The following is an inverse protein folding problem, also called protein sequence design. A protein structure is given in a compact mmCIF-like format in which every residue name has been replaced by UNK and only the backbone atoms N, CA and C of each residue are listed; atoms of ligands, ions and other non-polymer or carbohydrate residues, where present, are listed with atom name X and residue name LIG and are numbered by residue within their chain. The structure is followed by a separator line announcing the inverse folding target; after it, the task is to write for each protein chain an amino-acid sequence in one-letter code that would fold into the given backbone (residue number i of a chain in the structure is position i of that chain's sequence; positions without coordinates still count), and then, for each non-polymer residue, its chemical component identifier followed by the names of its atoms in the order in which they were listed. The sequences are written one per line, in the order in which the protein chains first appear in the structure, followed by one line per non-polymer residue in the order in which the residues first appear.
data_IF_988706822381
#
_entry.id   IF_988706822381
#
_cell.length_a   1.000
_cell.length_b   1.000
_cell.length_c   1.000
_cell.angle_alpha   90.00
_cell.angle_beta   90.00
_cell.angle_gamma   90.00
#
_symmetry.space_group_name_H-M   'P 1'
#
loop_
_entity.id
_entity.type
_entity.pdbx_description
1 polymer ?
#
# COMPACT_ATOMS: atom_id res chain seq x y z
N UNK A 1 5.95 -4.39 24.72
CA UNK A 1 6.10 -3.55 23.37
C UNK A 1 5.02 -2.69 24.23
N UNK A 2 5.16 -1.50 24.03
CA UNK A 2 4.56 -0.25 24.53
C UNK A 2 3.39 0.16 23.70
N UNK A 3 2.54 0.98 23.82
CA UNK A 3 1.62 1.89 22.77
C UNK A 3 2.32 2.83 22.16
N UNK A 4 3.28 3.13 22.62
CA UNK A 4 4.25 4.59 22.23
C UNK A 4 4.96 3.94 21.23
N UNK A 5 6.02 2.48 21.29
CA UNK A 5 6.76 1.96 20.61
C UNK A 5 5.47 1.52 19.12
N UNK A 6 4.33 1.35 19.31
CA UNK A 6 3.75 0.37 18.40
C UNK A 6 3.23 1.79 17.22
N UNK A 7 3.10 3.06 18.07
CA UNK A 7 2.97 4.65 17.52
C UNK A 7 4.04 4.62 16.69
N UNK A 8 5.33 5.15 17.28
CA UNK A 8 6.19 5.10 16.81
C UNK A 8 6.93 4.16 15.29
N UNK A 9 6.54 2.71 15.89
CA UNK A 9 6.84 1.85 14.68
C UNK A 9 5.77 2.39 13.07
N UNK A 10 4.72 2.47 13.62
CA UNK A 10 3.42 2.55 12.76
C UNK A 10 3.73 4.15 11.91
N UNK A 11 4.66 5.33 12.24
CA UNK A 11 5.18 6.35 11.81
C UNK A 11 6.36 6.18 11.14
N UNK A 12 7.15 5.15 11.54
CA UNK A 12 8.30 5.08 10.77
C UNK A 12 7.65 4.24 9.45
N UNK A 13 6.85 3.00 9.48
CA UNK A 13 6.56 2.13 8.07
C UNK A 13 5.60 3.07 7.54
N UNK A 14 5.11 4.23 7.96
CA UNK A 14 4.16 4.92 6.67
C UNK A 14 5.13 5.56 5.74
N UNK A 15 6.32 6.29 6.29
CA UNK A 15 7.37 6.79 5.72
C UNK A 15 7.69 6.04 4.94
N UNK A 16 8.27 4.48 5.28
CA UNK A 16 8.88 3.75 4.29
C UNK A 16 7.99 3.33 3.44
N UNK A 17 6.95 3.46 3.38
CA UNK A 17 5.91 3.05 2.44
C UNK A 17 5.68 1.38 2.76
N UNK A 18 6.33 1.07 3.71
CA UNK A 18 6.06 -0.51 3.99
C UNK A 18 4.75 -0.80 4.20
N UNK A 19 3.73 -1.26 3.86
CA UNK A 19 2.47 -2.21 3.87
C UNK A 19 2.43 -3.08 4.97
N UNK A 20 3.15 -3.82 4.87
CA UNK A 20 3.43 -5.03 6.27
C UNK A 20 4.09 -4.74 7.37
N UNK A 21 4.61 -3.96 7.60
CA UNK A 21 5.18 -2.91 8.73
C UNK A 21 3.89 -2.29 9.08
N UNK A 22 3.45 -1.58 8.56
CA UNK A 22 2.27 -1.23 8.94
C UNK A 22 1.15 -1.65 9.28
N UNK A 23 0.41 -2.74 8.77
CA UNK A 23 -0.13 -3.87 9.39
C UNK A 23 -0.11 -4.35 10.83
N UNK A 24 1.47 -4.92 11.22
CA UNK A 24 1.62 -5.08 12.00
C UNK A 24 1.81 -3.94 13.43
N UNK A 25 2.39 -2.84 13.33
CA UNK A 25 2.21 -2.13 13.81
C UNK A 25 0.23 -1.42 14.42
N UNK A 26 -0.08 -1.52 13.38
CA UNK A 26 -1.58 -1.20 13.85
C UNK A 26 -2.02 -2.35 14.70
N UNK A 27 -1.32 -3.66 14.56
CA UNK A 27 -2.10 -4.67 14.97
C UNK A 27 -1.57 -4.72 16.94
N UNK A 28 -0.51 -4.39 16.89
CA UNK A 28 0.44 -4.51 18.16
C UNK A 28 -0.45 -2.95 19.18
N UNK A 29 -0.62 -1.65 18.10
CA UNK A 29 -1.10 -0.65 18.88
C UNK A 29 -2.47 -1.09 19.49
N UNK A 30 -3.81 -2.15 18.23
CA UNK A 30 -4.62 -2.35 18.91
C UNK A 30 -4.54 -3.61 19.81
N UNK A 31 -3.63 -4.48 19.86
CA UNK A 31 -3.28 -5.40 20.94
C UNK A 31 -2.88 -4.42 22.48
N UNK A 32 -2.25 -3.40 22.41
CA UNK A 32 -1.87 -2.65 23.36
C UNK A 32 -2.88 -2.01 23.76
N UNK A 33 -4.00 -1.50 23.22
CA UNK A 33 -5.65 -0.73 23.50
C UNK A 33 -6.01 -1.45 24.38
N UNK A 34 -6.34 -2.94 23.88
CA UNK A 34 -6.99 -4.42 24.16
C UNK A 34 -6.74 -5.11 25.91
N UNK A 35 -5.38 -4.75 25.59
CA UNK A 35 -4.39 -5.10 26.87
C UNK A 35 -4.73 -3.38 28.49
N UNK A 36 -5.72 -2.98 27.85
CA UNK A 36 -5.73 -1.78 28.71
C UNK A 36 -5.09 -0.53 28.78
N UNK A 37 -4.05 -0.55 27.69
CA UNK A 37 -2.99 0.88 27.79
C UNK A 37 -4.18 2.23 27.17
N UNK A 38 -4.06 2.99 28.16
CA UNK A 38 -4.99 4.28 27.90
C UNK A 38 -4.17 4.87 26.60
N UNK A 39 -4.31 5.15 25.61
CA UNK A 39 -4.24 6.27 24.71
C UNK A 39 -3.59 7.96 24.96
N UNK A 40 -2.61 8.66 25.10
CA UNK A 40 -2.47 9.81 25.05
C UNK A 40 -3.26 10.79 24.69
N UNK A 41 -3.55 11.90 24.32
CA UNK A 41 -3.99 12.65 23.28
C UNK A 41 -3.13 12.54 22.69
N UNK A 42 -1.82 13.01 23.18
CA UNK A 42 -0.70 12.82 21.64
C UNK A 42 -0.63 11.57 20.89
N UNK A 43 -1.27 10.55 21.24
CA UNK A 43 -0.77 9.39 20.65
C UNK A 43 -1.81 9.10 19.81
N UNK A 44 -3.03 9.49 20.17
CA UNK A 44 -4.45 10.46 19.13
C UNK A 44 -4.50 10.47 18.39
N UNK A 45 -3.50 11.73 18.36
CA UNK A 45 -3.36 12.71 17.37
C UNK A 45 -1.85 12.32 16.48
N UNK A 46 -1.38 10.93 16.98
CA UNK A 46 -0.38 10.53 15.82
C UNK A 46 -1.22 9.36 14.97
N UNK A 47 -2.33 8.70 15.92
CA UNK A 47 -3.07 8.21 15.13
C UNK A 47 -3.80 8.73 14.12
N UNK A 48 -4.80 9.62 14.63
CA UNK A 48 -5.29 10.52 12.91
C UNK A 48 -4.40 11.06 12.41
N UNK A 49 -2.94 11.08 13.02
CA UNK A 49 -2.12 11.82 11.20
C UNK A 49 -1.96 10.62 10.62
N UNK A 50 -1.61 9.66 11.03
CA UNK A 50 -1.55 7.98 10.31
C UNK A 50 -2.41 7.54 9.30
N UNK A 51 -4.02 8.27 10.01
CA UNK A 51 -4.94 7.77 8.62
C UNK A 51 -4.79 8.64 7.69
N UNK A 52 -4.33 9.98 7.62
CA UNK A 52 -4.49 11.12 6.76
C UNK A 52 -3.44 10.15 6.03
N UNK A 53 -1.95 9.72 6.57
CA UNK A 53 -0.80 9.36 5.28
C UNK A 53 -1.49 8.14 4.65
N UNK A 54 -2.28 7.22 5.30
CA UNK A 54 -2.88 5.80 4.82
C UNK A 54 -3.40 6.21 3.88
N UNK A 55 -4.45 7.47 3.78
CA UNK A 55 -5.62 7.91 2.96
C UNK A 55 -4.65 8.23 1.53
N UNK A 56 -3.58 8.91 1.85
CA UNK A 56 -2.67 9.66 0.69
C UNK A 56 -2.39 8.19 0.02
N UNK A 57 -1.21 7.47 0.81
CA UNK A 57 -1.28 6.56 0.22
C UNK A 57 -1.72 5.44 -0.64
N UNK A 58 -2.61 4.96 0.22
CA UNK A 58 -3.85 4.23 -1.12
C UNK A 58 -4.44 5.13 -2.19
N UNK A 59 -4.28 6.12 -1.84
CA UNK A 59 -4.36 6.85 -3.46
C UNK A 59 -3.67 6.97 -4.53
N UNK A 60 -2.40 7.09 -4.14
CA UNK A 60 -0.96 6.94 -4.54
C UNK A 60 -1.23 5.78 -5.43
N UNK A 61 -0.98 4.65 -4.69
CA UNK A 61 -1.22 2.84 -5.39
C UNK A 61 -2.45 2.70 -5.98
N UNK A 62 -3.37 3.63 -5.83
CA UNK A 62 -4.28 3.53 -6.96
C UNK A 62 -4.48 3.82 -8.35
N UNK A 63 -3.51 4.98 -8.40
CA UNK A 63 -2.98 5.72 -9.39
C UNK A 63 -1.78 4.54 -10.37
N UNK A 64 -0.88 4.45 -9.93
CA UNK A 64 0.41 3.48 -9.81
C UNK A 64 -0.90 2.46 -10.25
N UNK A 65 -1.80 1.50 -9.47
CA UNK A 65 -1.97 0.85 -10.31
C UNK A 65 -3.28 1.37 -11.70
N UNK A 66 -3.83 1.81 -11.92
CA UNK A 66 -4.12 2.33 -13.25
C UNK A 66 -3.11 2.78 -14.21
N UNK A 67 -2.07 2.63 -14.03
CA UNK A 67 -0.91 3.29 -14.97
C UNK A 67 -0.37 1.80 -15.25
N UNK A 68 -0.44 0.95 -14.43
CA UNK A 68 0.49 -0.47 -14.76
C UNK A 68 -1.07 -1.06 -15.36
N UNK A 69 -2.13 -1.49 -15.17
CA UNK A 69 -3.05 -1.71 -16.44
C UNK A 69 -3.38 -0.93 -17.61
N UNK A 70 -3.36 0.18 -17.91
CA UNK A 70 -2.63 0.55 -18.94
C UNK A 70 -1.80 0.20 -20.01
N UNK A 71 -0.77 0.36 -18.77
CA UNK A 71 0.63 -0.18 -19.84
C UNK A 71 0.02 -1.62 -20.12
N UNK A 72 -0.29 -2.80 -18.99
CA UNK A 72 -0.71 -4.18 -19.94
C UNK A 72 -1.39 -3.87 -20.57
N UNK A 73 -2.75 -3.56 -20.81
CA UNK A 73 -3.71 -3.08 -22.31
C UNK A 73 -2.90 -3.18 -23.38
N UNK A 74 -2.00 -2.09 -23.29
CA UNK A 74 -1.09 -1.51 -24.31
C UNK A 74 -0.15 -2.84 -25.14
N UNK A 75 0.35 -3.59 -24.16
CA UNK A 75 1.24 -4.75 -24.33
C UNK A 75 0.37 -5.55 -24.73
N UNK A 76 -0.47 -6.26 -23.92
CA UNK A 76 -1.91 -7.25 -24.82
C UNK A 76 -2.07 -6.54 -25.89
N UNK A 77 -2.43 -5.41 -26.70
CA UNK A 77 -2.95 -5.05 -28.01
C UNK A 77 -1.71 -5.09 -29.16
N UNK A 78 -0.65 -4.73 -28.41
CA UNK A 78 0.85 -5.25 -29.39
C UNK A 78 1.34 -6.43 -29.54
N UNK A 79 1.01 -7.29 -28.29
CA UNK A 79 1.21 -8.47 -28.57
C UNK A 79 0.06 -9.25 -29.63
N UNK A 80 -1.03 -9.00 -29.20
CA UNK A 80 -1.84 -9.81 -30.06
C UNK A 80 -2.37 -9.30 -31.83
N UNK A 81 -1.62 -8.09 -31.73
CA UNK A 81 -0.95 -7.57 -33.19
C UNK A 81 0.18 -8.58 -33.75
N UNK A 82 0.74 -8.97 -33.37
CA UNK A 82 2.10 -9.97 -33.80
C UNK A 82 1.33 -11.10 -33.82
N UNK A 83 -0.16 -11.44 -33.75
CA UNK A 83 0.03 -12.90 -34.55
C UNK A 83 0.25 -13.05 -35.76
N UNK A 84 1.23 -13.69 -35.88
CA UNK A 84 1.86 -14.55 -37.53
C UNK A 84 1.71 -13.62 -38.40
N UNK A 85 2.32 -13.08 -39.36
CA UNK A 85 2.40 -12.57 -40.82
C UNK A 85 2.47 -14.13 -41.40
N UNK A 86 1.15 -14.18 -42.10
CA UNK A 86 1.15 -15.73 -42.94
C UNK A 86 1.60 -15.32 -43.82
N UNK A 87 3.19 -16.24 -43.90
CA UNK A 87 3.71 -16.69 -44.58
C UNK A 87 3.32 -17.39 -45.90
N UNK A 88 2.30 -17.03 -46.50
CA UNK A 88 1.91 -17.71 -48.00
C UNK A 88 3.27 -18.24 -48.20
N UNK A 89 3.72 -19.71 -47.92
CA UNK A 89 4.55 -19.94 -48.63
C UNK A 89 3.88 -20.64 -50.42
N UNK A 90 4.14 -19.71 -51.34
CA UNK A 90 3.65 -20.38 -53.13
C UNK A 90 4.58 -21.12 -52.95
N UNK A 91 4.18 -22.46 -52.61
CA UNK A 91 4.84 -23.89 -53.78
C UNK A 91 4.62 -23.98 -55.16
#
# INVERSE_FOLDING_TARGET
MTLEEATHNLMAALRDHDLDAVAAALADRAACIKAGSRPTSELIAAGNRAIYDLLTLKQRLAFENARLNQIRESLTDTLSGLKQPHFDYCG
#
